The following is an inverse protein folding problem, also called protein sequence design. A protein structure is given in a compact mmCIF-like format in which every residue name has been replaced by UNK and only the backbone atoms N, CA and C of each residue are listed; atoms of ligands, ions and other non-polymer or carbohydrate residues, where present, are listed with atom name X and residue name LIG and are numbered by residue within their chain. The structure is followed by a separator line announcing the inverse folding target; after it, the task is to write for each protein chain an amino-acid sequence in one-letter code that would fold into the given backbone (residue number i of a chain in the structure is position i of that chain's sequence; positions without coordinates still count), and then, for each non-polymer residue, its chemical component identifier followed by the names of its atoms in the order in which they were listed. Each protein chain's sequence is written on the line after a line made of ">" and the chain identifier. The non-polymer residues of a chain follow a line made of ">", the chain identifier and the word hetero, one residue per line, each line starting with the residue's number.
data_IF_330586061788
#
_entry.id   IF_330586061788
#
_cell.length_a   1.000
_cell.length_b   1.000
_cell.length_c   1.000
_cell.angle_alpha   90.00
_cell.angle_beta   90.00
_cell.angle_gamma   90.00
#
_symmetry.space_group_name_H-M   'P 1'
#
loop_
_entity.id
_entity.type
_entity.pdbx_description
1 polymer ?
#
# COMPACT_ATOMS: atom_id res chain seq x y z
N UNK A 1 1.92 6.77 -24.33
CA UNK A 1 1.26 7.13 -23.36
C UNK A 1 1.34 6.43 -22.38
N UNK A 2 1.57 6.76 -21.48
CA UNK A 2 2.02 6.15 -19.61
C UNK A 2 0.39 6.12 -19.36
N UNK A 3 -0.30 4.61 -18.82
CA UNK A 3 -1.50 4.17 -17.92
C UNK A 3 -0.83 5.13 -17.33
N UNK A 4 -1.93 4.73 -16.23
CA UNK A 4 -2.35 5.39 -14.76
C UNK A 4 -1.25 4.42 -13.57
N UNK A 5 -0.14 4.60 -12.63
CA UNK A 5 -0.18 4.32 -11.62
C UNK A 5 -1.14 3.24 -11.08
N UNK A 6 -0.63 1.95 -10.87
CA UNK A 6 -1.78 0.95 -9.79
C UNK A 6 -1.23 0.48 -8.44
N UNK A 7 -2.23 1.31 -7.88
CA UNK A 7 -2.11 1.30 -6.15
C UNK A 7 -3.10 0.10 -5.68
N UNK A 8 -2.75 -0.96 -5.14
CA UNK A 8 -3.07 -2.24 -4.52
C UNK A 8 -3.42 -1.46 -2.91
N UNK A 9 -4.65 -1.48 -2.48
CA UNK A 9 -4.18 -1.57 -0.79
C UNK A 9 -5.56 -2.87 -0.33
N UNK A 10 -5.25 -2.97 1.10
CA UNK A 10 -5.77 -4.23 1.88
C UNK A 10 -6.22 -3.65 3.25
N UNK A 11 -7.78 -4.07 3.35
CA UNK A 11 -8.43 -3.12 4.60
C UNK A 11 -9.62 -4.19 4.49
N UNK A 12 -9.18 -4.22 5.45
CA UNK A 12 -11.05 -5.15 5.81
C UNK A 12 -12.02 -4.57 6.74
N UNK A 13 -11.95 -3.02 7.07
CA UNK A 13 -12.99 -2.10 6.95
C UNK A 13 -13.30 -1.62 5.42
N UNK A 14 -15.08 -2.09 5.29
CA UNK A 14 -15.34 -1.44 4.04
C UNK A 14 -15.22 0.39 3.87
N UNK A 15 -15.52 1.08 4.85
CA UNK A 15 -15.59 2.42 4.78
C UNK A 15 -14.16 2.88 4.80
N UNK A 16 -13.29 2.29 5.26
CA UNK A 16 -12.14 2.90 4.77
C UNK A 16 -11.67 2.42 3.42
N UNK A 17 -11.97 1.07 3.03
CA UNK A 17 -11.66 0.66 1.90
C UNK A 17 -11.95 2.00 0.66
N UNK A 18 -13.28 2.34 1.11
CA UNK A 18 -13.83 3.46 0.06
C UNK A 18 -13.39 4.57 -0.15
N UNK A 19 -12.73 5.37 1.16
CA UNK A 19 -12.57 6.34 1.75
C UNK A 19 -10.97 6.34 0.96
N UNK A 20 -10.26 5.50 1.11
CA UNK A 20 -8.85 4.99 0.24
C UNK A 20 -9.30 5.49 -1.43
N UNK A 21 -10.39 4.17 -1.65
CA UNK A 21 -10.48 4.54 -2.87
C UNK A 21 -10.78 6.24 -3.37
N UNK A 22 -11.56 6.76 -3.11
CA UNK A 22 -11.66 7.87 -3.67
C UNK A 22 -10.41 8.97 -3.34
N UNK A 23 -9.79 8.80 -2.09
CA UNK A 23 -8.36 9.63 -2.38
C UNK A 23 -7.25 9.49 -3.03
N UNK A 24 -6.87 7.77 -3.63
CA UNK A 24 -6.58 7.32 -4.46
C UNK A 24 -6.83 8.26 -6.55
N UNK A 25 -8.38 7.92 -6.49
CA UNK A 25 -8.82 8.62 -7.19
C UNK A 25 -8.39 9.41 -7.63
N UNK A 26 -8.86 10.47 -6.59
CA UNK A 26 -8.91 12.03 -6.82
C UNK A 26 -6.94 12.03 -6.93
N UNK A 27 -5.74 11.53 -6.73
CA UNK A 27 -4.79 11.62 -6.85
C UNK A 27 -4.28 11.16 -8.50
N UNK A 28 -5.32 10.62 -9.04
CA UNK A 28 -5.00 9.86 -10.44
C UNK A 28 -4.32 8.84 -10.51
N UNK A 29 -4.42 8.00 -9.83
CA UNK A 29 -4.29 6.83 -10.08
C UNK A 29 -5.18 6.02 -9.73
N UNK A 30 -5.04 4.43 -10.25
CA UNK A 30 -6.01 3.42 -10.21
C UNK A 30 -5.73 2.90 -9.03
N UNK A 31 -6.90 2.77 -8.44
CA UNK A 31 -7.42 2.08 -6.83
C UNK A 31 -7.57 0.87 -6.94
N UNK A 32 -7.15 -0.13 -6.24
CA UNK A 32 -7.50 -1.55 -6.53
C UNK A 32 -7.52 -2.03 -4.81
N UNK A 33 -8.86 -2.21 -4.51
CA UNK A 33 -9.19 -2.13 -3.23
C UNK A 33 -9.50 -3.89 -3.05
N UNK A 34 -8.72 -4.34 -2.21
CA UNK A 34 -9.24 -6.03 -1.27
C UNK A 34 -9.19 -6.00 -0.01
N UNK A 35 -9.60 -7.09 0.10
CA UNK A 35 -10.74 -7.11 1.67
C UNK A 35 -9.34 -8.10 2.32
N UNK A 36 -8.35 -8.31 1.78
CA UNK A 36 -7.67 -9.40 2.85
C UNK A 36 -6.37 -9.78 1.66
N UNK A 37 -5.80 -10.18 3.05
CA UNK A 37 -3.93 -10.78 2.37
C UNK A 37 -4.53 -11.22 1.55
N UNK A 38 -5.18 -12.40 1.15
CA UNK A 38 -5.13 -13.75 0.10
C UNK A 38 -5.80 -13.06 -0.93
N UNK A 39 -6.54 -11.74 -0.94
CA UNK A 39 -7.69 -11.51 -2.08
C UNK A 39 -6.14 -10.42 -2.74
N UNK A 40 -5.29 -9.89 -2.24
CA UNK A 40 -3.44 -9.57 -2.46
C UNK A 40 -3.63 -10.29 -3.53
N UNK A 41 -3.09 -11.47 -2.72
CA UNK A 41 -1.87 -12.26 -3.29
C UNK A 41 -2.70 -13.16 -4.60
N UNK A 42 -4.04 -12.98 -4.86
CA UNK A 42 -4.55 -13.93 -5.58
C UNK A 42 -4.18 -12.54 -6.81
N UNK A 43 -4.46 -11.35 -6.62
CA UNK A 43 -4.39 -10.39 -7.43
C UNK A 43 -3.12 -10.45 -8.22
N UNK A 44 -2.05 -10.35 -7.62
CA UNK A 44 -0.95 -10.45 -7.66
C UNK A 44 -0.58 -11.34 -8.77
N UNK A 45 -1.01 -12.27 -8.79
CA UNK A 45 -1.14 -13.65 -9.84
C UNK A 45 -1.47 -13.01 -11.49
N UNK A 46 -2.12 -12.11 -11.28
CA UNK A 46 -2.36 -11.91 -13.10
C UNK A 46 -2.41 -10.57 -12.79
N UNK A 47 -1.67 -9.36 -12.54
CA UNK A 47 -1.57 -8.08 -12.52
C UNK A 47 -0.58 -7.93 -11.54
N UNK A 48 0.37 -6.55 -12.21
CA UNK A 48 1.42 -6.31 -11.50
C UNK A 48 1.03 -4.81 -10.88
N UNK A 49 1.12 -4.17 -9.99
CA UNK A 49 0.81 -2.98 -9.31
C UNK A 49 2.32 -2.36 -9.08
N UNK A 50 1.87 -0.83 -8.86
CA UNK A 50 3.16 -0.19 -8.83
C UNK A 50 3.41 0.39 -6.95
N UNK A 51 2.52 0.35 -6.03
CA UNK A 51 2.21 0.24 -4.94
C UNK A 51 1.48 -0.63 -4.03
N UNK A 52 2.08 -0.83 -2.72
CA UNK A 52 0.70 -1.54 -2.10
C UNK A 52 0.68 -0.75 -0.91
N UNK A 53 -0.28 -0.48 -0.29
CA UNK A 53 -0.91 0.01 1.06
C UNK A 53 -1.22 -1.06 1.75
N UNK A 54 -0.75 -1.87 2.89
CA UNK A 54 -1.25 -3.22 3.38
C UNK A 54 -1.35 -2.75 5.34
N UNK A 55 -2.73 -3.10 5.18
CA UNK A 55 -2.93 -3.26 6.93
C UNK A 55 -2.54 -4.41 7.82
N UNK A 56 -1.78 -4.20 8.80
CA UNK A 56 -1.04 -5.06 9.38
C UNK A 56 -2.48 -5.93 10.34
N UNK A 57 -3.34 -5.58 10.69
CA UNK A 57 -4.38 -5.66 11.41
C UNK A 57 -5.60 -6.91 11.04
N UNK A 58 -5.63 -7.67 10.69
CA UNK A 58 -6.89 -8.73 9.32
C UNK A 58 -7.25 -9.41 10.18
N UNK A 59 -7.97 -9.87 9.97
CA UNK A 59 -8.75 -11.42 10.56
C UNK A 59 -8.32 -12.26 9.43
N UNK A 60 -7.59 -13.58 9.92
CA UNK A 60 -6.96 -14.75 9.07
C UNK A 60 -6.39 -15.08 8.61
N UNK A 61 -5.56 -13.90 7.40
CA UNK A 61 -4.45 -13.53 7.11
C UNK A 61 -3.74 -12.03 7.77
N UNK A 62 -2.95 -11.77 8.57
CA UNK A 62 -2.02 -10.93 9.00
C UNK A 62 -1.85 -10.55 8.28
N UNK A 63 -1.04 -8.69 8.35
CA UNK A 63 -0.61 -8.02 7.44
C UNK A 63 1.03 -8.84 7.99
N UNK A 64 1.54 -9.27 8.75
CA UNK A 64 3.09 -10.17 8.42
C UNK A 64 3.41 -11.10 7.83
N UNK A 65 1.92 -11.52 7.78
CA UNK A 65 2.04 -13.38 7.46
C UNK A 65 1.97 -12.90 6.12
N UNK A 66 1.09 -11.90 5.16
CA UNK A 66 0.90 -11.00 3.97
C UNK A 66 2.47 -10.62 3.33
N UNK A 67 3.57 -9.96 4.45
CA UNK A 67 4.35 -9.28 4.39
C UNK A 67 5.26 -10.97 3.69
N UNK A 68 5.33 -11.69 4.39
CA UNK A 68 6.06 -13.07 4.10
C UNK A 68 5.91 -13.48 3.15
N UNK A 69 4.38 -13.34 2.29
CA UNK A 69 4.47 -13.99 1.24
C UNK A 69 4.82 -13.42 0.15
N UNK A 70 4.78 -11.81 0.35
CA UNK A 70 5.24 -10.83 -0.57
C UNK A 70 6.81 -11.12 -1.11
N UNK A 71 7.58 -10.92 0.14
CA UNK A 71 8.82 -11.42 0.19
C UNK A 71 9.46 -12.47 -0.56
N UNK A 72 8.47 -13.61 0.02
CA UNK A 72 8.51 -14.61 -0.93
C UNK A 72 8.96 -15.08 -2.70
N UNK A 73 7.99 -14.28 -3.03
CA UNK A 73 7.98 -14.07 -4.06
C UNK A 73 8.28 -12.78 -5.13
N UNK A 74 9.03 -12.37 -4.00
CA UNK A 74 10.27 -11.70 -4.78
C UNK A 74 9.43 -10.19 -5.42
N UNK A 75 8.34 -9.75 -4.69
CA UNK A 75 7.71 -8.60 -5.01
C UNK A 75 8.37 -7.59 -4.99
N UNK A 76 7.85 -6.57 -6.17
CA UNK A 76 9.21 -5.80 -6.77
C UNK A 76 8.50 -4.30 -5.86
N UNK A 77 7.03 -3.93 -6.16
CA UNK A 77 6.91 -2.75 -5.67
C UNK A 77 6.62 -2.66 -4.31
N UNK A 78 6.43 -1.19 -3.67
CA UNK A 78 7.04 -0.84 -2.55
C UNK A 78 6.01 -1.25 -1.95
N UNK A 79 5.78 -1.19 -0.59
CA UNK A 79 4.95 -1.68 0.05
C UNK A 79 5.00 -0.93 1.57
N UNK A 80 3.65 -0.11 1.65
CA UNK A 80 3.70 0.79 2.96
C UNK A 80 2.52 0.33 3.44
N UNK A 81 3.40 -0.38 4.64
CA UNK A 81 2.24 -0.58 6.31
C UNK A 81 1.89 0.78 6.96
N UNK A 82 0.43 0.12 6.73
CA UNK A 82 -0.49 1.10 7.30
C UNK A 82 -1.27 0.84 8.07
N UNK A 83 -1.46 1.02 9.42
CA UNK A 83 -1.79 0.47 10.88
C UNK A 83 -2.22 1.59 11.82
N UNK A 84 -2.86 1.15 12.49
CA UNK A 84 -3.62 1.77 13.84
C UNK A 84 -2.63 1.85 14.78
N UNK A 85 -1.63 1.15 14.68
CA UNK A 85 -0.89 0.89 16.12
C UNK A 85 0.46 1.77 16.15
N UNK A 86 0.57 2.56 16.89
CA UNK A 86 2.19 3.50 16.97
C UNK A 86 3.10 2.46 17.97
N UNK A 87 3.81 1.99 17.45
CA UNK A 87 4.34 0.68 17.68
C UNK A 87 5.95 0.04 17.24
N UNK A 88 6.60 0.47 17.94
CA UNK A 88 7.89 0.55 18.04
C UNK A 88 8.70 -0.77 17.28
N UNK A 89 8.22 -1.86 18.02
CA UNK A 89 8.56 -3.52 17.84
C UNK A 89 7.69 -3.49 16.83
N UNK A 90 6.64 -3.42 16.08
CA UNK A 90 5.47 -3.67 14.77
C UNK A 90 6.09 -2.91 14.00
N UNK A 91 6.93 -2.05 13.79
CA UNK A 91 7.32 -0.75 12.76
C UNK A 91 8.55 -1.50 12.44
N UNK A 92 9.50 -1.97 13.30
CA UNK A 92 11.02 -2.53 13.11
C UNK A 92 10.78 -3.82 12.51
N UNK A 93 9.74 -4.68 12.73
CA UNK A 93 9.23 -5.97 12.30
C UNK A 93 8.84 -5.65 10.95
N UNK A 94 8.02 -5.10 10.38
CA UNK A 94 7.50 -4.62 9.33
C UNK A 94 8.64 -4.06 8.20
N UNK A 95 9.60 -3.51 8.59
CA UNK A 95 10.83 -2.85 8.04
C UNK A 95 11.35 -3.90 7.79
N UNK A 96 11.96 -4.91 8.64
CA UNK A 96 12.77 -6.77 8.53
C UNK A 96 12.13 -7.34 7.58
N UNK A 97 10.83 -7.19 7.70
CA UNK A 97 10.36 -7.92 6.48
C UNK A 97 10.14 -7.48 4.92
N UNK A 98 10.69 -6.50 4.69
CA UNK A 98 10.47 -5.86 3.72
C UNK A 98 9.44 -4.51 3.10
N UNK A 99 8.61 -4.03 4.54
CA UNK A 99 8.02 -2.86 4.24
C UNK A 99 9.14 -2.10 3.70
N UNK A 100 8.63 -0.80 3.03
CA UNK A 100 9.34 0.49 2.55
C UNK A 100 8.53 1.57 3.88
N UNK A 101 7.94 1.20 4.26
CA UNK A 101 7.62 2.33 5.24
C UNK A 101 6.35 1.73 6.05
N UNK A 102 6.30 2.77 7.13
CA UNK A 102 5.48 2.12 8.50
C UNK A 102 4.23 3.67 8.36
N UNK A 103 2.94 3.63 8.13
CA UNK A 103 2.09 4.56 8.00
C UNK A 103 1.16 4.71 9.08
N UNK A 104 1.11 5.71 9.91
CA UNK A 104 -0.14 5.25 11.28
C UNK A 104 -1.25 5.99 10.11
N UNK A 105 -2.60 4.75 10.56
CA UNK A 105 -4.04 5.61 9.77
C UNK A 105 -4.21 6.88 9.85
N UNK A 106 -4.16 7.21 11.34
CA UNK A 106 -4.57 8.90 11.36
C UNK A 106 -4.02 9.63 10.52
N UNK A 107 -2.74 9.40 10.29
CA UNK A 107 -1.65 10.38 9.31
C UNK A 107 -2.09 9.97 7.66
N UNK A 108 -2.75 9.11 7.19
CA UNK A 108 -2.32 8.60 5.57
C UNK A 108 -3.22 9.30 4.95
N UNK A 109 -4.22 9.96 5.13
CA UNK A 109 -5.03 10.65 4.35
C UNK A 109 -4.62 12.25 3.59
N UNK A 110 -3.49 12.51 5.29
CA UNK A 110 -2.50 13.79 4.75
C UNK A 110 -1.52 13.61 4.20
N UNK A 111 -1.16 12.30 4.72
CA UNK A 111 0.30 12.14 3.93
C UNK A 111 0.13 11.45 2.33
N UNK A 112 -0.87 11.05 2.42
CA UNK A 112 -0.81 10.43 0.74
C UNK A 112 -0.51 11.12 -0.34
N UNK A 113 -0.69 12.37 -0.81
CA UNK A 113 0.14 13.00 -1.95
C UNK A 113 1.28 12.55 -2.05
N UNK A 114 2.18 13.36 -0.58
CA UNK A 114 3.87 12.90 -0.18
C UNK A 114 4.20 11.23 -0.96
N UNK A 115 3.78 10.46 -0.24
CA UNK A 115 3.94 9.11 -0.27
C UNK A 115 3.88 8.62 -1.74
N UNK A 116 2.75 9.00 -2.35
CA UNK A 116 2.62 8.47 -3.79
C UNK A 116 4.14 9.35 -4.47
N UNK A 117 3.99 10.91 -4.07
CA UNK A 117 5.38 11.54 -4.97
C UNK A 117 6.68 10.79 -4.43
N UNK A 118 6.56 10.10 -3.68
CA UNK A 118 7.89 9.26 -3.02
C UNK A 118 8.33 7.69 -3.47
N UNK A 119 6.86 7.16 -3.79
CA UNK A 119 6.76 5.78 -4.13
C UNK A 119 6.01 5.47 -5.48
N UNK A 120 5.62 6.59 -5.67
CA UNK A 120 5.26 5.60 -7.43
C UNK A 120 6.61 6.49 -8.51
N UNK A 121 6.37 5.77 -9.72
CA UNK A 121 7.80 6.30 -10.95
C UNK A 121 7.05 7.18 -11.60
N UNK A 122 7.79 7.99 -11.97
CA UNK A 122 6.79 9.04 -12.77
C UNK A 122 6.88 10.52 -11.91
N UNK A 123 5.98 10.30 -10.94
CA UNK A 123 5.40 11.34 -9.82
C UNK A 123 6.56 12.38 -9.42
N UNK A 124 7.86 12.03 -9.34
CA UNK A 124 8.67 12.87 -8.84
C UNK A 124 9.19 13.65 -10.34
N UNK A 125 9.71 13.44 -11.03
CA UNK A 125 9.81 13.68 -12.17
C UNK A 125 9.04 15.55 -11.86
N UNK A 126 7.51 15.04 -12.11
CA UNK A 126 6.56 15.96 -12.34
C UNK A 126 6.94 17.47 -11.64
N UNK A 127 7.58 17.12 -10.23
CA UNK A 127 7.69 18.02 -9.47
C UNK A 127 8.95 18.58 -9.59
N UNK A 128 9.66 18.16 -9.92
CA UNK A 128 11.32 18.70 -10.27
C UNK A 128 10.67 19.96 -11.41
N UNK A 129 10.08 19.81 -12.58
CA UNK A 129 9.70 20.50 -13.67
C UNK A 129 9.03 22.00 -13.42
N UNK A 130 8.86 22.32 -11.78
CA UNK A 130 7.80 23.45 -11.30
C UNK A 130 9.36 24.56 -11.27
#
# INVERSE_FOLDING_TARGET
>A
MASQPRVAFVDDDPRLRSLITDELTDEGVQAIACRSGQELLDLLEIESVDLILLDLMMPVMDGFTCLQHLKTRQQTAPILVVTAFNDESKRQESLDQGASDYILKPDLFERLPELLQQYLPGRRVNQQLD
#
